data_IF_734247683453
#
_entry.id   IF_734247683453
#
_cell.length_a   1.000
_cell.length_b   1.000
_cell.length_c   1.000
_cell.angle_alpha   90.00
_cell.angle_beta   90.00
_cell.angle_gamma   90.00
#
_symmetry.space_group_name_H-M   'P 1'
#
loop_
_entity.id
_entity.type
_entity.pdbx_description
1 polymer ?
2 non-polymer ?
3 non-polymer ?
4 non-polymer ?
5 water ?
#
# COMPACT_ATOMS: atom_id res chain seq x y z
N UNK A 22 2.31 -11.25 14.00
CA UNK A 22 2.05 -11.22 12.57
C UNK A 22 3.04 -12.08 11.80
N UNK A 23 2.54 -12.84 10.85
CA UNK A 23 3.36 -13.60 9.92
C UNK A 23 3.06 -13.09 8.51
N UNK A 24 4.09 -13.07 7.66
CA UNK A 24 3.98 -12.51 6.32
C UNK A 24 4.74 -13.39 5.33
N UNK A 25 4.25 -13.46 4.09
CA UNK A 25 5.05 -14.05 3.03
C UNK A 25 6.30 -13.21 2.77
N UNK A 26 7.37 -13.86 2.33
CA UNK A 26 8.64 -13.18 2.17
C UNK A 26 9.28 -13.51 0.83
N UNK A 27 9.88 -12.49 0.21
CA UNK A 27 10.66 -12.65 -1.02
C UNK A 27 11.51 -11.40 -1.20
N UNK A 28 12.82 -11.54 -1.01
CA UNK A 28 13.76 -10.43 -1.20
C UNK A 28 15.18 -10.93 -1.45
N UNK A 34 8.81 -17.85 1.27
CA UNK A 34 8.83 -18.28 2.68
C UNK A 34 7.88 -17.48 3.54
N UNK A 35 7.47 -18.03 4.67
CA UNK A 35 6.72 -17.24 5.67
C UNK A 35 7.74 -16.81 6.72
N UNK A 36 7.52 -15.65 7.32
CA UNK A 36 8.41 -15.15 8.35
C UNK A 36 7.53 -14.51 9.41
N UNK A 37 7.98 -14.57 10.65
CA UNK A 37 7.29 -13.89 11.72
C UNK A 37 7.91 -12.52 11.89
N UNK A 38 7.09 -11.48 11.87
CA UNK A 38 7.63 -10.15 12.02
C UNK A 38 8.05 -9.89 13.46
N UNK A 39 8.92 -8.93 13.68
CA UNK A 39 9.21 -8.51 15.05
C UNK A 39 8.00 -7.86 15.72
N UNK A 40 8.11 -7.83 17.04
CA UNK A 40 7.04 -7.28 17.89
C UNK A 40 6.82 -5.82 17.53
N UNK A 41 5.58 -5.50 17.27
CA UNK A 41 5.17 -4.15 16.89
C UNK A 41 4.96 -3.91 15.40
N UNK A 42 5.59 -4.70 14.54
CA UNK A 42 5.37 -4.59 13.11
C UNK A 42 4.08 -5.33 12.80
N UNK A 43 3.01 -4.58 12.57
CA UNK A 43 1.68 -5.15 12.43
C UNK A 43 1.27 -5.45 10.99
N UNK A 44 2.00 -4.95 10.00
CA UNK A 44 1.58 -5.07 8.61
C UNK A 44 2.48 -6.03 7.83
N UNK A 45 1.97 -6.43 6.67
CA UNK A 45 2.73 -7.12 5.63
C UNK A 45 2.67 -6.28 4.37
N UNK A 46 3.60 -6.51 3.46
CA UNK A 46 3.60 -5.69 2.26
C UNK A 46 4.01 -6.47 1.02
N UNK A 47 3.54 -5.96 -0.11
CA UNK A 47 3.87 -6.45 -1.44
C UNK A 47 4.16 -5.24 -2.32
N UNK A 48 5.42 -5.08 -2.72
CA UNK A 48 5.88 -3.94 -3.50
C UNK A 48 6.31 -4.36 -4.91
N UNK A 49 5.93 -3.55 -5.88
CA UNK A 49 6.20 -3.77 -7.29
C UNK A 49 6.78 -2.47 -7.83
N UNK A 50 7.89 -2.57 -8.54
CA UNK A 50 8.49 -1.42 -9.19
C UNK A 50 9.04 -1.82 -10.54
N UNK A 57 11.06 -5.33 -10.23
CA UNK A 57 11.23 -5.55 -8.80
C UNK A 57 9.97 -6.11 -8.14
N UNK A 58 10.16 -7.16 -7.34
CA UNK A 58 9.09 -7.77 -6.56
C UNK A 58 9.65 -8.05 -5.17
N UNK A 59 9.08 -7.41 -4.13
CA UNK A 59 9.45 -7.68 -2.74
C UNK A 59 8.22 -7.97 -1.92
N UNK A 60 8.36 -8.92 -1.00
CA UNK A 60 7.34 -9.26 -0.03
C UNK A 60 8.00 -9.29 1.33
N UNK A 61 7.28 -8.88 2.36
CA UNK A 61 7.80 -9.00 3.71
C UNK A 61 6.97 -8.26 4.74
N UNK A 62 7.62 -7.99 5.86
CA UNK A 62 7.00 -7.37 7.03
C UNK A 62 7.04 -5.86 6.93
N UNK A 63 6.09 -5.23 7.57
CA UNK A 63 6.05 -3.80 7.59
C UNK A 63 5.33 -3.27 6.38
N UNK A 64 5.41 -1.95 6.23
CA UNK A 64 4.86 -1.26 5.08
C UNK A 64 5.82 -0.13 4.77
N UNK A 65 6.65 -0.26 3.74
CA UNK A 65 7.70 0.73 3.51
C UNK A 65 7.13 2.10 3.23
N UNK A 66 7.60 3.08 4.00
CA UNK A 66 7.10 4.44 3.87
C UNK A 66 7.95 5.30 2.95
N UNK A 67 9.23 5.01 2.84
CA UNK A 67 10.16 5.84 2.11
C UNK A 67 10.61 5.23 0.79
N UNK A 68 10.31 3.96 0.55
CA UNK A 68 10.87 3.17 -0.54
C UNK A 68 10.08 3.38 -1.83
N UNK A 69 10.77 3.58 -2.96
CA UNK A 69 10.05 3.80 -4.22
C UNK A 69 9.33 2.55 -4.67
N UNK A 70 8.20 2.77 -5.34
CA UNK A 70 7.35 1.67 -5.75
C UNK A 70 6.56 2.09 -6.97
N UNK A 71 6.03 1.10 -7.67
CA UNK A 71 5.00 1.31 -8.67
C UNK A 71 3.63 0.87 -8.19
N UNK A 72 3.53 -0.32 -7.61
CA UNK A 72 2.36 -0.76 -6.87
C UNK A 72 2.81 -1.23 -5.50
N UNK A 73 2.15 -0.74 -4.46
CA UNK A 73 2.43 -1.12 -3.08
C UNK A 73 1.15 -1.60 -2.42
N UNK A 74 1.22 -2.75 -1.76
CA UNK A 74 0.08 -3.32 -1.03
C UNK A 74 0.52 -3.65 0.39
N UNK A 75 -0.14 -3.05 1.37
CA UNK A 75 0.09 -3.38 2.76
C UNK A 75 -1.21 -3.85 3.40
N UNK A 76 -1.10 -4.82 4.29
CA UNK A 76 -2.27 -5.43 4.88
C UNK A 76 -1.90 -5.95 6.25
N UNK A 77 -2.90 -6.05 7.12
CA UNK A 77 -2.60 -6.40 8.50
C UNK A 77 -3.27 -7.70 8.90
N UNK A 78 -3.15 -8.72 8.05
CA UNK A 78 -3.59 -10.07 8.35
C UNK A 78 -2.39 -10.97 8.12
N UNK A 79 -2.35 -12.11 8.82
CA UNK A 79 -1.29 -13.07 8.58
C UNK A 79 -1.29 -13.50 7.12
N UNK A 80 -0.12 -13.42 6.49
CA UNK A 80 0.07 -13.96 5.15
C UNK A 80 -0.88 -13.33 4.15
N UNK A 81 -1.10 -12.03 4.25
CA UNK A 81 -2.05 -11.38 3.37
C UNK A 81 -1.41 -10.77 2.14
N UNK A 82 -0.09 -10.87 1.99
CA UNK A 82 0.64 -10.05 1.02
C UNK A 82 1.07 -10.82 -0.22
N UNK A 83 0.25 -11.72 -0.74
CA UNK A 83 0.57 -12.33 -2.02
C UNK A 83 0.22 -11.38 -3.16
N UNK B 22 -1.20 13.06 -12.73
CA UNK B 22 -1.92 11.88 -12.27
C UNK B 22 -3.39 12.18 -12.03
N UNK B 23 -4.25 11.27 -12.45
CA UNK B 23 -5.67 11.31 -12.16
C UNK B 23 -6.00 10.05 -11.37
N UNK B 24 -6.92 10.16 -10.40
CA UNK B 24 -7.23 9.05 -9.50
C UNK B 24 -8.73 9.01 -9.23
N UNK B 25 -9.26 7.81 -9.02
CA UNK B 25 -10.62 7.67 -8.50
C UNK B 25 -10.72 8.24 -7.09
N UNK B 26 -11.90 8.75 -6.73
CA UNK B 26 -12.06 9.45 -5.47
C UNK B 26 -13.29 8.95 -4.72
N UNK B 27 -13.14 8.81 -3.40
CA UNK B 27 -14.25 8.42 -2.52
C UNK B 27 -13.90 8.79 -1.09
N UNK B 28 -14.59 9.79 -0.54
CA UNK B 28 -14.41 10.21 0.85
C UNK B 28 -15.64 10.96 1.37
N UNK B 35 -12.18 10.58 -11.23
CA UNK B 35 -12.97 11.63 -10.61
C UNK B 35 -12.13 12.82 -10.14
N UNK B 36 -10.80 12.69 -10.04
CA UNK B 36 -10.01 13.86 -9.68
C UNK B 36 -8.59 13.80 -10.24
N UNK B 37 -8.06 14.97 -10.56
CA UNK B 37 -6.67 15.14 -10.95
C UNK B 37 -5.88 15.58 -9.72
N UNK B 38 -4.78 14.89 -9.44
CA UNK B 38 -4.01 15.22 -8.26
C UNK B 38 -3.24 16.52 -8.42
N UNK B 39 -2.85 17.15 -7.33
CA UNK B 39 -2.00 18.31 -7.45
C UNK B 39 -0.66 17.93 -8.04
N UNK B 40 0.06 18.95 -8.51
CA UNK B 40 1.36 18.79 -9.19
C UNK B 40 2.32 18.18 -8.21
N UNK B 41 2.87 17.09 -8.67
CA UNK B 41 3.85 16.42 -7.84
C UNK B 41 3.35 15.19 -7.10
N UNK B 42 2.05 15.06 -6.88
CA UNK B 42 1.51 13.85 -6.26
C UNK B 42 1.35 12.79 -7.35
N UNK B 43 2.23 11.78 -7.34
CA UNK B 43 2.33 10.79 -8.40
C UNK B 43 1.50 9.53 -8.16
N UNK B 44 1.01 9.29 -6.96
CA UNK B 44 0.34 8.03 -6.65
C UNK B 44 -1.16 8.22 -6.43
N UNK B 45 -1.87 7.09 -6.48
CA UNK B 45 -3.26 6.97 -6.07
C UNK B 45 -3.36 5.95 -4.94
N UNK B 46 -4.44 5.99 -4.18
CA UNK B 46 -4.55 5.05 -3.07
C UNK B 46 -5.97 4.56 -2.88
N UNK B 47 -6.05 3.37 -2.29
CA UNK B 47 -7.30 2.75 -1.89
C UNK B 47 -7.09 2.20 -0.49
N UNK B 48 -7.75 2.80 0.50
CA UNK B 48 -7.58 2.44 1.91
C UNK B 48 -8.85 1.85 2.50
N UNK B 49 -8.68 0.79 3.27
CA UNK B 49 -9.75 0.05 3.93
C UNK B 49 -9.36 -0.14 5.39
N UNK B 50 -10.29 0.14 6.29
CA UNK B 50 -10.09 -0.09 7.72
C UNK B 50 -11.37 -0.63 8.33
N UNK B 57 -14.54 1.53 6.82
CA UNK B 57 -13.99 2.70 6.12
C UNK B 57 -13.46 2.35 4.72
N UNK B 58 -13.85 3.17 3.75
CA UNK B 58 -13.38 3.04 2.38
C UNK B 58 -13.04 4.45 1.90
N UNK B 59 -11.77 4.69 1.59
CA UNK B 59 -11.33 5.95 0.99
C UNK B 59 -10.51 5.67 -0.25
N UNK B 60 -10.71 6.52 -1.25
CA UNK B 60 -9.94 6.50 -2.48
C UNK B 60 -9.50 7.92 -2.74
N UNK B 61 -8.31 8.09 -3.31
CA UNK B 61 -7.88 9.41 -3.72
C UNK B 61 -6.42 9.45 -4.11
N UNK B 62 -5.88 10.66 -4.07
CA UNK B 62 -4.54 10.98 -4.50
C UNK B 62 -3.54 10.75 -3.37
N UNK B 63 -2.33 10.45 -3.74
CA UNK B 63 -1.29 10.25 -2.77
C UNK B 63 -1.29 8.83 -2.28
N UNK B 64 -0.48 8.63 -1.24
CA UNK B 64 -0.41 7.36 -0.53
C UNK B 64 -0.21 7.72 0.93
N UNK B 65 -1.24 7.61 1.76
CA UNK B 65 -1.16 8.12 3.13
C UNK B 65 -0.13 7.37 3.95
N UNK B 66 0.81 8.11 4.53
CA UNK B 66 1.90 7.47 5.26
C UNK B 66 1.63 7.32 6.74
N UNK B 67 0.82 8.20 7.31
CA UNK B 67 0.59 8.19 8.74
C UNK B 67 -0.79 7.65 9.13
N UNK B 68 -1.68 7.47 8.17
CA UNK B 68 -3.10 7.21 8.41
C UNK B 68 -3.35 5.72 8.68
N UNK B 69 -4.16 5.39 9.68
CA UNK B 69 -4.40 3.98 10.01
C UNK B 69 -5.17 3.26 8.92
N UNK B 70 -4.88 1.97 8.77
CA UNK B 70 -5.48 1.18 7.71
C UNK B 70 -5.48 -0.28 8.11
N UNK B 71 -6.32 -1.06 7.43
CA UNK B 71 -6.25 -2.51 7.46
C UNK B 71 -5.69 -3.09 6.16
N UNK B 72 -6.18 -2.62 5.02
CA UNK B 72 -5.59 -2.90 3.72
C UNK B 72 -5.32 -1.57 3.03
N UNK B 73 -4.11 -1.38 2.54
CA UNK B 73 -3.72 -0.17 1.81
C UNK B 73 -3.09 -0.56 0.48
N UNK B 74 -3.55 0.08 -0.59
CA UNK B 74 -3.04 -0.12 -1.94
C UNK B 74 -2.71 1.24 -2.53
N UNK B 75 -1.46 1.42 -2.93
CA UNK B 75 -1.04 2.62 -3.63
C UNK B 75 -0.45 2.23 -4.97
N UNK B 76 -0.69 3.04 -5.98
CA UNK B 76 -0.29 2.70 -7.33
C UNK B 76 -0.03 3.98 -8.10
N UNK B 77 0.82 3.88 -9.11
CA UNK B 77 1.23 5.10 -9.81
C UNK B 77 0.83 5.08 -11.27
N UNK B 78 -0.42 4.72 -11.55
CA UNK B 78 -1.00 4.81 -12.88
C UNK B 78 -2.29 5.61 -12.75
N UNK B 79 -2.69 6.28 -13.83
CA UNK B 79 -3.96 6.98 -13.82
C UNK B 79 -5.09 6.00 -13.51
N UNK B 80 -5.90 6.34 -12.51
CA UNK B 80 -7.11 5.59 -12.19
C UNK B 80 -6.82 4.15 -11.81
N UNK B 81 -5.76 3.92 -11.06
CA UNK B 81 -5.40 2.55 -10.74
C UNK B 81 -5.96 2.06 -9.42
N UNK B 82 -6.67 2.90 -8.67
CA UNK B 82 -6.95 2.62 -7.26
C UNK B 82 -8.36 2.15 -7.03
N UNK B 83 -8.91 1.33 -7.91
CA UNK B 83 -10.21 0.74 -7.65
C UNK B 83 -10.07 -0.42 -6.66
X LIG C 1 11.13 -9.32 4.92
X LIG C 1 10.49 -9.47 6.16
X LIG C 1 11.43 -7.84 4.79
X LIG C 1 12.50 -7.51 5.50
X LIG C 1 11.56 -7.52 3.29
X LIG C 1 11.86 -8.71 2.62
X LIG D 1 4.80 0.93 9.36
X LIG E 1 8.14 -1.58 10.22
X LIG F 1 3.94 -1.70 10.84
X LIG G 1 -7.72 12.39 -0.41
X LIG G 1 -8.48 11.26 -0.57
X LIG G 1 -8.35 13.40 -1.25
X LIG G 1 -8.29 14.62 -0.64
X LIG G 1 -7.53 13.37 -2.50
X LIG G 1 -8.35 13.01 -3.56
X LIG H 1 -1.18 12.38 -15.73
X LIG I 1 -0.34 9.65 -16.76
X LIG J 1 -1.90 10.84 -16.84
#
# INVERSE_FOLDING_TARGET
>A
MKPVLLTLVVVTIVCLDLGYTRICLKQEPFQPETTTTCPEGEDACYNLFWSDHSEIKIEMGCGCPKTEPYTNLYCCKIDSCNK
>B
MKPVLLTLVVVTIVCLDLGYTRICLKQEPFQPETTTTCPEGEDACYNLFWSDHSEIKIEMGCGCPKTEPYTNLYCCKIDSCNK
>C hetero
1 GOL C1 O1 C2 O2 C3 O3
>D hetero
1 CL CL
>E hetero
1 CL CL
>F hetero
1 CL CL
>G hetero
1 GOL C1 O1 C2 O2 C3 O3
>H hetero
1 CL CL
>I hetero
1 CL CL
>J hetero
1 ZN ZN
#
